data_IF_367073407686
#
_entry.id   IF_367073407686
#
_cell.length_a   1.000
_cell.length_b   1.000
_cell.length_c   1.000
_cell.angle_alpha   90.00
_cell.angle_beta   90.00
_cell.angle_gamma   90.00
#
_symmetry.space_group_name_H-M   'P 1'
#
loop_
_entity.id
_entity.type
_entity.pdbx_description
1 polymer ?
#
# COMPACT_ATOMS: atom_id res chain seq x y z
N UNK A 1 7.26 1.32 -9.36
CA UNK A 1 6.47 0.04 -9.29
C UNK A 1 5.09 0.64 -9.09
N UNK A 2 4.39 -0.68 -9.00
CA UNK A 2 2.79 -0.23 -8.81
C UNK A 2 2.52 -0.65 -7.52
N UNK A 3 2.71 -1.45 -6.56
CA UNK A 3 2.92 -1.35 -5.17
C UNK A 3 2.91 -0.06 -4.45
N UNK A 4 4.54 0.95 -4.85
CA UNK A 4 4.81 2.30 -4.79
C UNK A 4 3.44 2.89 -4.89
N UNK A 5 3.26 3.25 -6.49
CA UNK A 5 1.81 3.81 -7.26
C UNK A 5 0.82 4.13 -6.26
N UNK A 6 0.28 2.94 -5.34
CA UNK A 6 -1.27 3.00 -5.01
C UNK A 6 -0.97 3.60 -3.59
N UNK A 7 0.20 2.99 -2.58
CA UNK A 7 0.60 3.48 -1.58
C UNK A 7 0.35 5.09 -1.68
N UNK A 8 0.97 6.12 -2.68
CA UNK A 8 1.27 7.00 -2.70
C UNK A 8 -0.39 7.68 -3.45
N UNK A 9 -1.41 7.35 -3.84
CA UNK A 9 -2.58 7.29 -4.52
C UNK A 9 -3.02 7.81 -3.23
N UNK A 10 -2.84 6.47 -2.25
CA UNK A 10 -3.41 6.49 -0.73
C UNK A 10 -3.45 7.62 0.09
N UNK A 11 -1.76 8.13 0.36
CA UNK A 11 -1.37 8.85 1.26
C UNK A 11 -2.10 10.33 0.48
N UNK A 12 -2.23 10.46 -0.90
CA UNK A 12 -2.14 11.75 -1.45
C UNK A 12 -4.12 11.93 -0.71
N UNK A 13 -4.74 10.80 -0.96
CA UNK A 13 -6.15 11.52 -0.73
C UNK A 13 -6.57 11.54 0.68
N UNK A 14 -5.26 11.17 1.76
CA UNK A 14 -5.24 11.55 3.25
C UNK A 14 -4.62 12.81 3.11
N UNK A 15 -3.92 13.08 2.89
CA UNK A 15 -3.63 14.80 2.51
C UNK A 15 -4.71 16.04 1.93
N UNK A 16 -4.56 15.36 0.32
CA UNK A 16 -6.26 16.16 -0.09
C UNK A 16 -7.03 16.56 1.17
N UNK A 17 -7.47 15.69 2.37
CA UNK A 17 -8.68 15.98 3.16
C UNK A 17 -8.20 16.62 4.21
N UNK A 18 -6.90 16.12 4.47
CA UNK A 18 -6.48 17.31 5.84
C UNK A 18 -5.79 18.61 5.05
N UNK A 19 -5.15 18.94 3.99
CA UNK A 19 -4.91 20.35 3.92
C UNK A 19 -5.92 20.94 3.24
N UNK A 20 -7.25 20.23 3.04
CA UNK A 20 -8.43 21.39 2.43
C UNK A 20 -7.85 21.98 1.27
N UNK A 21 -8.51 23.25 1.11
CA UNK A 21 -8.33 24.18 0.31
C UNK A 21 -7.09 24.79 -0.06
N UNK A 22 -6.29 24.88 0.89
CA UNK A 22 -5.21 25.40 1.64
C UNK A 22 -3.99 24.45 0.94
N UNK A 23 -3.61 24.66 -0.10
CA UNK A 23 -3.09 23.13 -1.03
C UNK A 23 -1.45 23.92 0.01
N UNK A 24 -0.55 24.90 0.41
CA UNK A 24 0.71 25.40 0.74
C UNK A 24 1.28 24.90 1.87
N UNK A 25 -0.15 24.28 2.90
CA UNK A 25 0.72 23.98 4.29
C UNK A 25 0.56 22.08 4.58
N UNK A 26 0.41 21.48 3.32
CA UNK A 26 0.80 20.22 3.33
C UNK A 26 1.99 19.29 4.03
N UNK A 27 3.40 19.82 4.03
CA UNK A 27 4.13 19.66 5.07
C UNK A 27 4.36 19.73 6.06
N UNK A 28 2.92 20.88 6.74
CA UNK A 28 2.50 20.06 8.43
C UNK A 28 1.79 19.40 8.58
N UNK A 29 0.89 18.90 7.72
CA UNK A 29 -0.11 17.91 7.63
C UNK A 29 0.62 16.29 7.56
N UNK A 30 1.64 16.25 7.14
CA UNK A 30 2.56 14.97 6.27
C UNK A 30 2.43 13.98 7.08
N UNK A 31 2.67 14.53 8.71
CA UNK A 31 3.00 13.32 9.87
C UNK A 31 2.36 13.09 10.24
N UNK A 32 0.29 13.38 10.08
CA UNK A 32 -0.51 13.51 10.66
C UNK A 32 -1.20 12.25 9.61
N UNK A 33 -0.91 12.33 8.34
CA UNK A 33 -1.34 11.98 7.15
C UNK A 33 -0.34 10.64 7.44
N UNK A 34 0.64 10.14 7.41
CA UNK A 34 1.88 9.43 7.52
C UNK A 34 1.41 8.52 8.64
N UNK A 35 0.71 9.05 9.65
CA UNK A 35 0.39 8.43 10.71
C UNK A 35 -1.19 7.87 10.65
N UNK A 36 -2.14 8.10 9.96
CA UNK A 36 -3.05 7.81 9.64
C UNK A 36 -2.91 6.64 8.70
N UNK A 37 -2.51 6.22 7.93
CA UNK A 37 -2.37 5.52 6.86
C UNK A 37 -1.58 5.08 7.36
N UNK A 38 -0.37 4.62 8.30
CA UNK A 38 0.20 3.53 9.03
C UNK A 38 -0.58 2.23 10.01
N UNK A 39 -2.03 3.12 10.36
CA UNK A 39 -2.06 3.55 11.07
C UNK A 39 -3.97 2.90 10.33
N UNK A 40 -4.42 3.30 9.66
CA UNK A 40 -5.46 2.08 8.77
C UNK A 40 -5.42 1.05 8.48
N UNK A 41 -6.66 0.17 9.10
CA UNK A 41 -6.33 -1.34 8.08
C UNK A 41 -6.58 -1.72 6.44
N UNK A 42 -5.33 -2.51 6.36
CA UNK A 42 -5.28 -2.58 4.55
C UNK A 42 -6.07 -3.79 4.38
N UNK A 43 -6.98 -3.91 3.72
CA UNK A 43 -7.75 -5.05 3.38
C UNK A 43 -7.16 -6.06 2.23
N UNK A 44 -6.51 -5.54 1.64
CA UNK A 44 -5.28 -6.49 0.61
C UNK A 44 -4.22 -7.74 2.00
N UNK A 45 -3.95 -7.00 2.85
CA UNK A 45 -2.93 -7.35 3.55
C UNK A 45 -4.31 -8.06 5.11
N UNK A 46 -4.63 -7.50 5.32
CA UNK A 46 -5.47 -8.24 6.66
C UNK A 46 -5.21 -7.16 7.95
N UNK A 47 -4.50 -6.33 7.51
CA UNK A 47 -4.31 -5.56 8.74
C UNK A 47 -3.99 -4.44 8.61
N UNK A 48 -3.42 -3.44 9.56
CA UNK A 48 -2.36 -2.02 9.74
C UNK A 48 -1.26 -2.40 9.42
N UNK A 49 -0.26 -1.23 8.00
CA UNK A 49 1.04 -1.49 7.69
C UNK A 49 1.77 -1.23 9.29
N UNK A 50 1.14 -0.64 10.43
CA UNK A 50 1.96 -0.68 11.88
C UNK A 50 1.93 -1.53 12.23
N UNK A 51 0.77 -2.52 12.48
CA UNK A 51 0.89 -3.63 13.57
C UNK A 51 1.67 -4.73 12.27
N UNK A 52 2.05 -4.99 11.31
CA UNK A 52 2.93 -5.49 10.23
C UNK A 52 4.67 -5.35 10.74
N UNK A 53 5.06 -4.07 11.25
CA UNK A 53 6.08 -3.87 11.62
C UNK A 53 6.65 -3.94 13.13
N UNK A 54 5.39 -4.02 13.99
CA UNK A 54 6.17 -3.39 15.03
C UNK A 54 5.37 -4.60 15.71
N UNK A 55 4.42 -5.54 15.48
CA UNK A 55 3.53 -6.43 16.25
C UNK A 55 2.85 -6.04 16.98
N UNK A 56 2.20 -4.86 17.43
CA UNK A 56 1.62 -4.24 18.24
C UNK A 56 0.13 -3.38 17.66
N UNK A 57 -0.82 -3.49 18.00
CA UNK A 57 -1.80 -2.44 17.89
C UNK A 57 -1.25 -1.23 17.55
N UNK A 58 -1.50 0.14 16.50
CA UNK A 58 -1.33 1.30 17.25
C UNK A 58 -1.71 2.26 18.33
N UNK A 59 -1.41 2.18 19.42
CA UNK A 59 -2.24 3.03 20.35
C UNK A 59 -1.88 4.51 20.34
N UNK A 60 -2.84 5.58 20.44
CA UNK A 60 -2.95 6.85 20.63
C UNK A 60 -1.35 7.57 21.51
N UNK A 61 -1.03 8.35 21.12
CA UNK A 61 0.51 8.93 21.90
C UNK A 61 0.12 8.83 23.53
N UNK A 62 -1.18 9.48 23.79
CA UNK A 62 -1.13 9.21 25.19
C UNK A 62 -1.39 8.01 25.90
N UNK A 63 -1.42 7.31 25.38
CA UNK A 63 -1.93 5.51 25.97
C UNK A 63 -0.07 5.38 25.91
N UNK A 64 0.88 6.01 24.76
CA UNK A 64 2.54 4.98 24.73
C UNK A 64 3.06 5.79 26.26
N UNK A 65 2.57 7.00 26.61
CA UNK A 65 2.92 7.89 27.04
C UNK A 65 2.78 6.63 29.08
N UNK A 66 1.21 6.40 29.38
CA UNK A 66 0.84 5.90 30.25
C UNK A 66 1.54 4.73 30.17
N UNK A 67 1.55 3.94 29.11
CA UNK A 67 2.24 2.63 29.28
C UNK A 67 3.50 2.53 29.52
N UNK A 68 4.29 3.47 28.74
CA UNK A 68 5.71 3.70 29.34
C UNK A 68 5.78 4.20 30.72
N UNK A 69 5.30 4.99 31.33
CA UNK A 69 5.25 4.97 32.81
C UNK A 69 4.49 4.18 33.86
N UNK A 70 3.70 3.15 33.07
CA UNK A 70 3.30 1.86 33.45
C UNK A 70 4.53 0.59 33.67
N UNK A 71 4.83 0.60 33.07
CA UNK A 71 6.00 -0.76 32.18
C UNK A 71 7.48 -0.17 33.19
N UNK A 72 8.17 1.30 33.09
CA UNK A 72 8.73 1.85 34.55
C UNK A 72 8.31 1.19 35.52
N UNK A 73 7.21 1.62 36.45
CA UNK A 73 6.79 1.20 37.23
C UNK A 73 6.74 -0.39 37.67
N UNK A 74 6.52 -1.50 36.63
CA UNK A 74 6.51 -2.93 36.92
C UNK A 74 7.69 -3.15 36.51
N UNK A 75 8.78 -2.61 36.01
CA UNK A 75 10.28 -3.22 35.32
C UNK A 75 10.69 -4.50 36.45
N UNK A 76 9.36 -5.52 36.32
CA UNK A 76 10.16 -6.60 35.97
C UNK A 76 11.51 -7.67 36.65
N UNK A 77 12.06 -7.24 37.10
CA UNK A 77 14.17 -7.73 37.17
C UNK A 77 14.11 -9.33 36.59
N UNK A 78 13.34 -10.27 36.20
CA UNK A 78 13.62 -11.64 35.84
C UNK A 78 13.95 -11.28 34.51
N UNK A 79 15.24 -11.55 33.96
CA UNK A 79 15.66 -11.27 33.07
C UNK A 79 15.15 -12.54 31.76
N UNK A 80 14.85 -14.08 32.92
CA UNK A 80 14.64 -15.13 32.38
C UNK A 80 12.89 -14.94 31.54
N UNK A 81 12.42 -14.97 32.49
CA UNK A 81 10.69 -14.59 31.98
C UNK A 81 10.77 -13.46 31.18
N UNK A 82 11.63 -12.30 31.11
CA UNK A 82 11.41 -10.98 29.83
C UNK A 82 11.35 -11.89 28.65
N UNK A 83 12.96 -12.86 28.47
CA UNK A 83 13.77 -13.68 27.40
C UNK A 83 12.44 -14.47 26.61
N UNK A 84 11.92 -15.25 27.34
CA UNK A 84 10.69 -16.51 26.99
C UNK A 84 9.78 -15.75 26.56
N UNK A 85 8.85 -14.20 27.23
CA UNK A 85 8.09 -13.59 26.56
C UNK A 85 8.11 -12.52 25.35
N UNK A 86 9.66 -12.37 25.27
CA UNK A 86 10.20 -11.80 24.22
C UNK A 86 9.97 -12.49 22.98
N UNK A 87 10.74 -13.52 22.85
CA UNK A 87 10.57 -14.96 22.07
C UNK A 87 9.41 -15.19 21.81
N UNK A 88 8.34 -15.85 22.38
CA UNK A 88 6.89 -15.41 21.98
C UNK A 88 6.53 -14.54 21.38
N UNK A 89 6.50 -13.31 21.51
CA UNK A 89 5.82 -11.77 20.91
C UNK A 89 6.69 -11.66 19.20
N UNK A 90 7.98 -12.20 19.27
CA UNK A 90 8.77 -12.73 17.63
C UNK A 90 8.46 -13.70 17.10
N UNK A 91 7.29 -14.61 17.65
CA UNK A 91 7.44 -15.79 17.05
C UNK A 91 5.94 -15.32 16.29
N UNK A 92 5.01 -15.13 17.42
CA UNK A 92 3.54 -14.05 16.96
C UNK A 92 3.73 -13.05 16.03
N UNK A 93 5.01 -12.36 15.47
CA UNK A 93 4.93 -11.39 14.72
C UNK A 93 5.53 -12.08 13.47
N UNK A 94 5.83 -12.77 13.50
CA UNK A 94 6.71 -13.94 12.32
C UNK A 94 5.20 -14.39 11.14
N UNK A 95 4.05 -15.29 12.47
CA UNK A 95 2.99 -15.59 11.98
C UNK A 95 2.10 -14.47 11.12
N UNK A 96 2.24 -13.32 11.45
CA UNK A 96 1.06 -11.88 11.30
C UNK A 96 1.94 -11.68 9.81
N UNK A 97 3.53 -11.48 9.92
CA UNK A 97 4.09 -11.23 8.77
C UNK A 97 3.48 -12.59 7.66
N UNK A 98 3.29 -13.70 7.60
CA UNK A 98 3.25 -14.73 6.89
C UNK A 98 1.53 -15.16 6.23
N UNK A 99 1.11 -14.86 6.99
CA UNK A 99 -0.71 -14.60 6.99
C UNK A 99 -0.61 -13.64 5.65
N UNK A 100 0.01 -12.26 6.78
CA UNK A 100 -0.22 -10.73 5.43
C UNK A 100 0.52 -11.16 3.88
N UNK A 101 1.41 -11.88 4.19
CA UNK A 101 2.01 -12.04 2.65
C UNK A 101 1.03 -13.22 1.93
N UNK A 102 0.61 -14.22 2.98
CA UNK A 102 -0.25 -15.23 1.85
C UNK A 102 -1.54 -14.00 1.67
N UNK A 103 -2.05 -12.89 2.17
CA UNK A 103 -3.25 -12.66 2.08
C UNK A 103 -2.63 -11.89 0.89
N UNK A 104 -1.83 -11.23 0.50
CA UNK A 104 -1.23 -10.05 -0.66
C UNK A 104 -1.17 -10.56 -2.13
N UNK A 105 -0.87 -12.15 -1.75
CA UNK A 105 -0.88 -12.96 -2.84
C UNK A 105 -2.29 -13.70 -3.31
N UNK A 106 -3.04 -13.97 -2.41
CA UNK A 106 -4.48 -14.06 -2.98
C UNK A 106 -4.83 -12.86 -3.78
N UNK A 107 -4.62 -11.81 -2.81
CA UNK A 107 -5.79 -10.62 -3.35
C UNK A 107 -5.29 -10.32 -4.47
N UNK A 108 -4.15 -10.18 -5.12
CA UNK A 108 -3.35 -9.94 -6.06
C UNK A 108 -4.22 -11.27 -7.27
N UNK A 109 -3.98 -12.23 -6.80
CA UNK A 109 -4.42 -13.77 -7.83
C UNK A 109 -5.67 -13.11 -8.27
N UNK A 110 -7.07 -12.76 -7.18
CA UNK A 110 -8.04 -12.81 -7.60
C UNK A 110 -7.88 -11.28 -8.36
N UNK A 111 -7.36 -10.28 -8.49
CA UNK A 111 -7.31 -8.78 -8.97
C UNK A 111 -7.18 -9.48 -10.46
N UNK A 112 -5.99 -10.18 -10.56
CA UNK A 112 -5.38 -10.35 -11.91
C UNK A 112 -6.51 -11.11 -12.27
N UNK A 113 -7.42 -12.36 -11.88
CA UNK A 113 -8.27 -13.23 -12.52
C UNK A 113 -9.30 -12.09 -13.24
N UNK A 114 -9.85 -11.02 -12.28
CA UNK A 114 -10.57 -9.80 -13.03
C UNK A 114 -10.09 -9.39 -13.94
N UNK A 115 -8.93 -8.79 -13.79
CA UNK A 115 -8.96 -7.95 -14.92
C UNK A 115 -8.79 -9.18 -16.19
N UNK A 116 -7.88 -10.41 -16.26
CA UNK A 116 -8.04 -11.19 -17.45
C UNK A 116 -8.85 -11.72 -18.10
N UNK A 117 -9.80 -11.96 -17.17
CA UNK A 117 -11.52 -12.30 -17.51
C UNK A 117 -12.05 -11.21 -18.79
N UNK A 118 -11.85 -9.52 -18.35
CA UNK A 118 -12.29 -8.82 -19.33
C UNK A 118 -11.41 -8.08 -20.30
N UNK A 119 -9.84 -9.31 -20.85
CA UNK A 119 -9.24 -8.90 -21.64
C UNK A 119 -9.84 -9.57 -22.99
N UNK A 120 -10.48 -9.17 -23.78
CA UNK A 120 -10.36 -10.01 -25.02
C UNK A 120 -9.29 -10.19 -25.79
N UNK A 121 -8.87 -11.02 -26.00
CA UNK A 121 -8.13 -12.27 -26.64
C UNK A 121 -8.06 -11.49 -28.02
N UNK A 122 -7.55 -10.51 -28.67
CA UNK A 122 -7.17 -10.36 -29.62
C UNK A 122 -5.94 -11.22 -30.40
N UNK A 123 -6.37 -11.76 -31.30
CA UNK A 123 -5.16 -12.70 -32.29
C UNK A 123 -4.92 -11.82 -33.41
N UNK A 124 -3.56 -11.91 -33.26
CA UNK A 124 -3.32 -10.82 -34.33
C UNK A 124 -2.33 -11.60 -35.60
N UNK A 125 -2.52 -11.77 -36.86
CA UNK A 125 -2.18 -12.86 -37.88
C UNK A 125 -1.26 -11.92 -39.16
N UNK A 126 -0.42 -12.56 -39.36
CA UNK A 126 0.99 -11.81 -39.92
C UNK A 126 -0.12 -11.17 -41.58
N UNK A 127 0.14 -10.09 -42.18
CA UNK A 127 -0.83 -9.29 -42.80
C UNK A 127 -1.65 -8.22 -42.21
N UNK A 128 -2.71 -8.44 -40.85
CA UNK A 128 -3.11 -7.71 -40.06
C UNK A 128 -2.31 -6.23 -40.05
N UNK A 129 -3.48 -5.11 -40.23
CA UNK A 129 -3.31 -3.68 -40.17
C UNK A 129 -3.83 -3.43 -38.72
N UNK A 130 -2.69 -3.07 -38.03
CA UNK A 130 -2.72 -2.59 -36.59
C UNK A 130 -2.83 -1.46 -36.38
N UNK A 131 -2.95 -0.93 -35.33
CA UNK A 131 -2.67 0.70 -34.87
C UNK A 131 -1.70 0.44 -33.54
N UNK A 132 -0.36 1.62 -33.24
CA UNK A 132 0.08 1.10 -32.16
C UNK A 132 -0.43 2.02 -31.25
N UNK A 133 -0.88 1.76 -29.82
CA UNK A 133 -1.31 3.57 -29.00
C UNK A 133 -0.20 3.86 -28.54
N UNK A 134 0.39 5.33 -28.39
CA UNK A 134 1.21 5.82 -27.80
C UNK A 134 0.95 6.19 -26.28
N UNK A 135 0.92 5.54 -25.57
CA UNK A 135 1.33 5.60 -24.09
C UNK A 135 1.36 6.69 -23.28
N UNK A 136 2.11 7.56 -24.26
CA UNK A 136 2.83 9.34 -23.53
C UNK A 136 1.53 10.30 -23.94
N UNK A 137 0.62 9.96 -25.01
CA UNK A 137 0.00 10.94 -25.33
C UNK A 137 -0.99 10.63 -24.30
N UNK A 138 -1.30 10.11 -23.47
CA UNK A 138 -2.12 9.89 -22.17
C UNK A 138 -2.26 10.92 -21.39
N UNK A 139 -0.26 11.43 -21.20
CA UNK A 139 -0.16 12.11 -19.78
C UNK A 139 -0.72 13.88 -20.66
N UNK A 140 -0.85 14.07 -22.02
CA UNK A 140 -0.43 15.40 -22.19
C UNK A 140 -1.57 15.21 -23.41
N UNK A 141 -2.85 16.19 -23.39
CA UNK A 141 -3.56 16.55 -24.31
C UNK A 141 -3.79 17.59 -25.22
N UNK A 142 -2.55 18.40 -25.01
CA UNK A 142 -2.30 19.57 -25.14
C UNK A 142 -2.88 20.10 -27.06
N UNK A 143 -2.42 19.16 -27.48
CA UNK A 143 -2.92 19.26 -28.99
C UNK A 143 -3.70 18.17 -29.70
N UNK A 144 -4.78 18.15 -30.75
CA UNK A 144 -5.48 17.19 -31.35
C UNK A 144 -4.22 16.46 -32.00
N UNK A 145 -3.69 15.27 -31.27
CA UNK A 145 -3.01 14.33 -31.93
C UNK A 145 -3.61 12.92 -31.42
N UNK A 146 -4.09 12.30 -32.86
CA UNK A 146 -4.68 11.04 -32.34
C UNK A 146 -3.51 10.30 -31.80
N UNK A 147 -4.14 9.43 -30.61
CA UNK A 147 -3.61 8.33 -29.57
C UNK A 147 -3.21 7.49 -30.00
N UNK A 148 -3.45 6.62 -31.45
CA UNK A 148 -2.79 5.79 -32.41
C UNK A 148 -2.43 6.43 -33.04
N UNK A 149 -0.75 5.51 -33.30
CA UNK A 149 -0.03 5.86 -34.86
C UNK A 149 -0.31 4.95 -35.53
N UNK A 150 -0.17 4.70 -36.96
CA UNK A 150 -0.36 3.55 -38.27
C UNK A 150 -1.30 3.74 -39.16
N UNK A 151 -1.81 3.01 -39.77
CA UNK A 151 -1.59 1.56 -39.57
C UNK A 151 -0.44 0.75 -40.25
N UNK A 152 -0.04 0.01 -39.13
CA UNK A 152 1.25 -1.21 -39.56
C UNK A 152 0.85 -2.27 -39.45
N UNK A 153 1.51 -3.01 -40.36
CA UNK A 153 1.54 -4.70 -40.59
C UNK A 153 2.13 -5.91 -39.87
N UNK A 154 1.42 -6.39 -39.22
CA UNK A 154 1.97 -7.46 -38.26
C UNK A 154 2.53 -8.52 -39.29
N UNK A 155 4.32 -8.56 -39.27
CA UNK A 155 5.28 -9.09 -39.93
C UNK A 155 5.25 -10.44 -39.08
#
# INVERSE_FOLDING_TARGET
>A
SGQVEVSNRGLKRILERAVGENHASWSDKLDDALWAFRTAYKTPIGCTPYKLVYGKVSHLPVELEHKAYWALKHANFDLKIAGDHRKIQINKLNELRDQAYENSVIYKEKTKRIHDSKIKNCVFNIGDRVLLFNSCLKIFSGKIKSRSSGPFTVS
#
